data_IF_558822351038
#
_entry.id   IF_558822351038
#
_cell.length_a   1.000
_cell.length_b   1.000
_cell.length_c   1.000
_cell.angle_alpha   90.00
_cell.angle_beta   90.00
_cell.angle_gamma   90.00
#
_symmetry.space_group_name_H-M   'P 1'
#
loop_
_entity.id
_entity.type
_entity.pdbx_description
1 polymer ?
#
# COMPACT_ATOMS: atom_id res chain seq x y z
N UNK A 1 -95.53 -12.75 60.17
CA UNK A 1 -96.63 -13.08 60.45
C UNK A 1 -97.50 -12.72 61.44
N UNK A 2 -98.48 -13.44 61.38
CA UNK A 2 -99.55 -12.65 62.01
C UNK A 2 -99.95 -13.45 63.30
N UNK A 3 -99.34 -14.99 64.06
CA UNK A 3 -98.90 -15.47 64.83
C UNK A 3 -97.51 -16.39 65.01
N UNK A 4 -97.16 -16.65 66.39
CA UNK A 4 -95.73 -17.48 66.49
C UNK A 4 -96.37 -18.62 66.80
N UNK A 5 -95.37 -19.63 66.79
CA UNK A 5 -95.47 -20.93 67.37
C UNK A 5 -95.90 -20.87 68.89
N UNK A 6 -95.18 -20.10 69.89
CA UNK A 6 -95.28 -19.69 71.03
C UNK A 6 -97.11 -19.65 71.20
N UNK A 7 -97.78 -18.18 70.45
CA UNK A 7 -99.21 -17.84 70.56
C UNK A 7 -100.04 -18.82 70.64
N UNK A 8 -99.20 -20.04 69.46
CA UNK A 8 -99.91 -21.26 69.07
C UNK A 8 -100.16 -21.90 70.35
N UNK A 9 -99.01 -22.72 70.66
CA UNK A 9 -99.53 -23.04 71.53
C UNK A 9 -99.82 -22.80 73.19
N UNK A 10 -100.21 -21.39 72.86
CA UNK A 10 -101.10 -20.98 74.43
C UNK A 10 -102.37 -20.83 74.37
N UNK A 11 -102.85 -20.93 72.97
CA UNK A 11 -104.17 -20.43 72.61
C UNK A 11 -105.18 -21.04 72.96
N UNK A 12 -105.67 -20.64 73.80
CA UNK A 12 -107.34 -21.05 74.54
C UNK A 12 -108.46 -20.93 74.16
N UNK A 13 -109.70 -21.84 73.94
CA UNK A 13 -110.71 -21.19 73.04
C UNK A 13 -111.60 -21.31 74.82
N UNK A 14 -112.59 -20.90 74.14
CA UNK A 14 -113.81 -20.88 75.30
C UNK A 14 -114.75 -22.25 75.26
N UNK A 15 -115.25 -22.40 75.67
CA UNK A 15 -116.27 -24.09 75.72
C UNK A 15 -117.68 -23.68 74.99
N UNK A 16 -118.10 -23.84 74.50
CA UNK A 16 -119.87 -23.50 73.99
C UNK A 16 -120.81 -24.25 75.06
N UNK A 17 -121.34 -22.79 75.69
CA UNK A 17 -122.17 -23.89 77.24
C UNK A 17 -123.69 -24.33 76.38
N UNK A 18 -123.52 -24.65 75.18
CA UNK A 18 -124.85 -25.38 74.67
C UNK A 18 -124.39 -25.50 73.02
N UNK A 19 -123.92 -26.73 72.84
CA UNK A 19 -124.36 -27.42 71.90
C UNK A 19 -122.75 -28.57 71.59
N UNK A 20 -122.86 -28.99 70.57
CA UNK A 20 -122.01 -30.31 70.28
C UNK A 20 -120.60 -29.40 70.20
N UNK A 21 -119.11 -29.19 71.05
CA UNK A 21 -118.20 -29.02 70.92
C UNK A 21 -117.15 -29.62 70.25
N UNK A 22 -115.77 -29.35 69.46
CA UNK A 22 -114.47 -30.54 68.96
C UNK A 22 -113.81 -30.56 70.58
N UNK A 23 -113.55 -31.95 70.59
CA UNK A 23 -112.79 -32.42 71.46
C UNK A 23 -111.31 -31.33 72.14
N UNK A 24 -111.55 -30.69 73.65
CA UNK A 24 -110.39 -29.69 73.88
C UNK A 24 -109.09 -30.58 74.00
N UNK A 25 -109.28 -31.82 73.84
CA UNK A 25 -107.63 -32.07 74.33
C UNK A 25 -107.27 -32.77 72.93
N UNK A 26 -107.75 -33.34 71.84
CA UNK A 26 -107.83 -33.15 70.64
C UNK A 26 -107.16 -32.22 69.59
N UNK A 27 -107.86 -31.28 69.70
CA UNK A 27 -107.92 -29.57 69.68
C UNK A 27 -106.25 -29.22 70.12
N UNK A 28 -106.32 -29.39 71.13
CA UNK A 28 -104.99 -28.86 71.77
C UNK A 28 -103.71 -29.83 71.31
N UNK A 29 -103.98 -30.74 71.12
CA UNK A 29 -102.73 -31.80 70.74
C UNK A 29 -102.51 -31.33 69.48
N UNK A 30 -103.41 -31.87 68.48
CA UNK A 30 -103.42 -30.99 66.73
C UNK A 30 -102.63 -29.34 66.68
N UNK A 31 -103.00 -28.67 67.58
CA UNK A 31 -102.28 -27.49 67.54
C UNK A 31 -100.77 -27.22 68.18
N UNK A 32 -100.26 -28.54 69.30
CA UNK A 32 -99.09 -28.72 69.94
C UNK A 32 -98.53 -29.03 68.33
N UNK A 33 -99.26 -30.25 67.46
CA UNK A 33 -98.65 -30.62 66.33
C UNK A 33 -98.02 -29.39 64.89
N UNK A 34 -98.98 -28.38 65.40
CA UNK A 34 -98.88 -27.11 64.24
C UNK A 34 -97.48 -26.61 64.35
N UNK A 35 -98.01 -26.22 66.07
CA UNK A 35 -97.23 -25.54 66.28
C UNK A 35 -95.64 -25.66 65.92
N UNK A 36 -95.76 -26.63 66.55
CA UNK A 36 -93.71 -27.61 66.17
C UNK A 36 -93.38 -27.21 64.49
N UNK A 37 -94.55 -27.74 63.81
CA UNK A 37 -94.02 -27.80 62.15
C UNK A 37 -94.10 -26.42 61.84
N UNK A 38 -95.06 -25.51 62.57
CA UNK A 38 -94.59 -24.15 62.39
C UNK A 38 -93.09 -23.41 62.62
N UNK A 39 -92.59 -24.12 63.69
CA UNK A 39 -91.37 -23.67 64.23
C UNK A 39 -90.51 -24.18 63.33
N UNK A 40 -90.43 -25.67 63.07
CA UNK A 40 -89.32 -25.96 61.86
C UNK A 40 -89.41 -25.09 60.47
N UNK A 41 -90.54 -24.72 60.01
CA UNK A 41 -90.72 -24.15 58.95
C UNK A 41 -90.30 -22.67 59.40
N UNK A 42 -90.43 -21.92 60.11
CA UNK A 42 -89.48 -20.51 60.47
C UNK A 42 -88.07 -21.53 60.25
N UNK A 43 -87.79 -21.96 61.47
CA UNK A 43 -85.69 -22.49 61.16
C UNK A 43 -85.57 -23.02 59.95
N UNK A 44 -85.99 -23.20 59.11
CA UNK A 44 -85.70 -23.53 57.54
C UNK A 44 -86.01 -22.70 56.98
N UNK A 45 -86.77 -21.79 57.16
CA UNK A 45 -86.90 -20.06 55.98
C UNK A 45 -85.88 -19.47 55.97
N UNK A 46 -85.02 -19.44 57.47
CA UNK A 46 -84.48 -18.60 58.36
C UNK A 46 -82.87 -19.41 57.55
N UNK A 47 -83.01 -20.42 57.63
CA UNK A 47 -81.36 -21.31 56.99
C UNK A 47 -81.17 -20.89 55.94
N UNK A 48 -82.21 -21.25 55.25
CA UNK A 48 -82.57 -20.93 53.42
C UNK A 48 -82.38 -19.20 53.34
N UNK A 49 -82.95 -18.41 54.46
CA UNK A 49 -82.21 -17.18 53.97
C UNK A 49 -80.53 -16.90 54.15
N UNK A 50 -80.21 -17.09 55.04
CA UNK A 50 -78.85 -17.27 55.18
C UNK A 50 -77.87 -17.86 54.12
N UNK A 51 -78.53 -19.38 53.65
CA UNK A 51 -77.85 -19.62 52.45
C UNK A 51 -77.65 -19.00 51.13
N UNK A 52 -79.16 -18.50 50.49
CA UNK A 52 -79.29 -17.41 49.64
C UNK A 52 -78.10 -16.33 49.74
N UNK A 53 -78.39 -15.49 51.12
CA UNK A 53 -77.03 -14.59 51.44
C UNK A 53 -75.62 -14.88 50.96
N UNK A 54 -75.46 -16.05 51.19
CA UNK A 54 -74.30 -16.36 51.35
C UNK A 54 -73.57 -16.84 49.60
N UNK A 55 -74.42 -17.33 49.18
CA UNK A 55 -74.59 -17.65 47.92
C UNK A 55 -74.94 -16.47 46.73
N UNK A 56 -75.66 -15.24 47.09
CA UNK A 56 -75.09 -14.07 46.81
C UNK A 56 -73.95 -13.34 46.43
N UNK A 57 -73.22 -13.49 48.00
CA UNK A 57 -71.85 -13.13 48.15
C UNK A 57 -70.91 -13.41 47.31
N UNK A 58 -70.78 -15.28 47.17
CA UNK A 58 -69.77 -15.55 46.58
C UNK A 58 -70.35 -15.41 45.06
N UNK A 59 -71.55 -15.38 44.19
CA UNK A 59 -71.89 -14.85 43.22
C UNK A 59 -71.01 -13.58 42.95
N UNK A 60 -71.29 -12.42 43.31
CA UNK A 60 -70.75 -11.29 43.81
C UNK A 60 -69.54 -11.49 43.39
N UNK A 61 -68.77 -12.04 44.14
CA UNK A 61 -67.37 -12.19 44.24
C UNK A 61 -66.63 -12.77 43.30
N UNK A 62 -67.58 -13.78 42.40
CA UNK A 62 -66.72 -14.44 41.32
C UNK A 62 -67.25 -13.43 39.86
N UNK A 63 -67.99 -12.41 40.20
CA UNK A 63 -68.24 -11.85 38.97
C UNK A 63 -67.51 -10.73 39.21
N UNK A 64 -66.68 -10.14 40.03
CA UNK A 64 -65.41 -9.30 40.40
C UNK A 64 -64.66 -9.99 40.04
N UNK A 65 -64.05 -10.83 40.32
CA UNK A 65 -62.95 -11.59 40.06
C UNK A 65 -63.31 -11.89 38.12
N UNK A 66 -64.33 -12.40 37.49
CA UNK A 66 -64.08 -12.53 35.80
C UNK A 66 -63.99 -11.01 35.54
N UNK A 67 -64.44 -10.12 36.01
CA UNK A 67 -64.42 -8.86 35.45
C UNK A 67 -62.99 -8.06 35.32
N UNK A 68 -62.17 -8.57 36.49
CA UNK A 68 -60.91 -8.64 36.42
C UNK A 68 -60.12 -8.74 35.63
N UNK A 69 -60.62 -10.37 36.02
CA UNK A 69 -59.98 -11.63 34.67
C UNK A 69 -59.81 -10.96 33.02
N UNK A 70 -61.03 -10.60 32.82
CA UNK A 70 -61.49 -10.05 31.66
C UNK A 70 -60.79 -9.00 30.84
N UNK A 71 -60.98 -8.04 31.88
CA UNK A 71 -59.80 -6.53 32.19
C UNK A 71 -58.49 -6.71 31.58
N UNK A 72 -57.60 -7.84 32.63
CA UNK A 72 -56.73 -8.37 32.14
C UNK A 72 -55.95 -8.98 31.13
N UNK A 73 -56.66 -9.59 30.58
CA UNK A 73 -56.95 -10.20 29.56
C UNK A 73 -56.77 -9.70 28.18
N UNK A 74 -57.98 -8.29 28.46
CA UNK A 74 -58.24 -7.68 27.48
C UNK A 74 -56.62 -6.73 26.99
N UNK A 75 -56.06 -5.75 28.13
CA UNK A 75 -55.03 -5.39 28.05
C UNK A 75 -53.99 -6.31 28.13
N UNK A 76 -53.89 -7.28 28.25
CA UNK A 76 -52.91 -8.33 27.38
C UNK A 76 -53.05 -8.20 25.71
N UNK A 77 -53.99 -8.54 26.04
CA UNK A 77 -53.97 -8.82 24.03
C UNK A 77 -54.14 -7.45 23.64
N UNK A 78 -54.38 -5.80 23.78
CA UNK A 78 -54.37 -4.84 23.50
C UNK A 78 -52.56 -3.83 23.53
N UNK A 79 -51.77 -5.05 24.63
CA UNK A 79 -50.22 -4.76 24.99
C UNK A 79 -49.65 -5.45 23.48
N UNK A 80 -50.00 -6.73 23.51
CA UNK A 80 -49.41 -7.81 22.66
C UNK A 80 -49.67 -6.92 20.89
N UNK A 81 -51.02 -6.80 21.19
CA UNK A 81 -50.94 -5.82 19.19
C UNK A 81 -50.51 -4.72 19.24
N UNK A 82 -49.96 -3.85 20.50
CA UNK A 82 -49.22 -2.86 20.15
C UNK A 82 -48.09 -3.20 20.15
N UNK A 83 -47.09 -3.81 20.80
CA UNK A 83 -45.72 -5.01 20.91
C UNK A 83 -45.19 -5.25 19.64
N UNK A 84 -46.31 -6.07 18.54
CA UNK A 84 -46.60 -6.23 17.34
C UNK A 84 -46.08 -5.13 16.14
N UNK A 85 -47.34 -4.15 16.67
CA UNK A 85 -47.16 -2.93 15.66
C UNK A 85 -45.73 -1.98 15.94
N UNK A 86 -45.43 -2.15 17.13
CA UNK A 86 -44.31 -0.63 17.53
C UNK A 86 -42.88 -2.03 16.69
N UNK A 87 -42.88 -2.99 16.59
CA UNK A 87 -41.96 -4.17 16.69
C UNK A 87 -41.86 -3.85 15.34
N UNK A 88 -43.26 -3.81 14.47
CA UNK A 88 -43.04 -4.05 13.21
C UNK A 88 -42.94 -2.97 12.31
N UNK A 89 -43.21 -1.73 12.62
CA UNK A 89 -42.66 -0.30 12.33
C UNK A 89 -40.87 0.34 12.78
N UNK A 90 -40.83 -0.37 13.95
CA UNK A 90 -38.98 -0.78 13.97
C UNK A 90 -38.01 -1.26 12.87
N UNK A 91 -39.10 -2.35 12.95
CA UNK A 91 -37.94 -3.25 11.79
C UNK A 91 -37.88 -2.91 10.52
N UNK A 92 -39.15 -1.80 10.20
CA UNK A 92 -39.39 -0.94 8.76
C UNK A 92 -38.24 0.03 8.83
N UNK A 93 -38.65 0.79 9.85
CA UNK A 93 -37.01 1.94 9.84
C UNK A 93 -35.91 1.13 9.56
N UNK A 94 -35.76 0.12 10.42
CA UNK A 94 -34.45 -0.01 10.43
C UNK A 94 -33.53 -0.73 9.37
N UNK A 95 -34.98 -1.34 8.49
CA UNK A 95 -34.84 -1.71 7.13
C UNK A 95 -34.04 -0.49 5.84
N UNK A 96 -35.14 0.39 6.42
CA UNK A 96 -34.48 2.27 5.88
C UNK A 96 -33.39 2.28 5.92
N UNK A 97 -33.39 2.65 7.25
CA UNK A 97 -31.65 3.23 7.41
C UNK A 97 -30.67 2.00 6.75
N UNK A 98 -31.05 1.28 7.12
CA UNK A 98 -29.57 -0.10 6.16
C UNK A 98 -29.52 0.03 4.78
N UNK A 99 -30.41 0.32 3.74
CA UNK A 99 -31.11 0.72 2.83
C UNK A 99 -30.28 1.75 2.39
N UNK A 100 -30.78 2.72 3.44
CA UNK A 100 -29.91 4.57 3.29
C UNK A 100 -28.59 4.24 3.12
N UNK A 101 -28.24 3.89 4.56
CA UNK A 101 -26.58 3.64 4.50
C UNK A 101 -25.87 2.88 3.42
N UNK A 102 -26.30 1.59 2.82
CA UNK A 102 -26.23 1.13 1.88
C UNK A 102 -25.60 2.13 0.47
N UNK A 103 -26.92 2.74 0.18
CA UNK A 103 -26.58 3.55 -0.44
C UNK A 103 -25.96 4.74 -1.08
N UNK A 104 -25.66 5.07 0.63
CA UNK A 104 -24.42 6.16 0.78
C UNK A 104 -23.29 5.62 0.45
N UNK A 105 -22.84 4.59 1.31
CA UNK A 105 -21.37 3.32 1.34
C UNK A 105 -21.33 3.29 -0.28
N UNK A 106 -22.19 2.86 -1.69
CA UNK A 106 -22.01 2.58 -2.46
C UNK A 106 -21.86 3.73 -3.30
N UNK A 107 -22.44 4.81 -3.25
CA UNK A 107 -22.25 5.68 -3.51
C UNK A 107 -20.92 6.68 -3.31
N UNK A 108 -19.93 6.25 -1.98
CA UNK A 108 -19.40 6.60 -1.81
C UNK A 108 -17.88 6.30 -2.37
N UNK A 109 -18.09 4.51 -2.60
CA UNK A 109 -17.06 3.75 -3.15
C UNK A 109 -16.81 3.90 -4.66
N UNK A 110 -18.26 4.38 -5.33
CA UNK A 110 -18.69 4.56 -6.77
C UNK A 110 -17.55 6.14 -7.00
N UNK A 111 -17.71 6.98 -5.86
CA UNK A 111 -17.07 8.44 -6.34
C UNK A 111 -15.95 8.17 -5.93
N UNK A 112 -15.14 7.64 -5.45
CA UNK A 112 -13.83 7.08 -4.84
C UNK A 112 -13.10 5.98 -6.15
N UNK A 113 -14.10 5.44 -6.13
CA UNK A 113 -13.09 4.62 -7.55
C UNK A 113 -13.24 4.90 -8.84
N UNK A 114 -13.88 5.91 -9.14
CA UNK A 114 -14.04 7.34 -10.36
C UNK A 114 -12.82 8.50 -9.93
N UNK A 115 -12.48 8.55 -8.67
CA UNK A 115 -11.53 9.74 -8.71
C UNK A 115 -10.05 8.88 -8.56
N UNK A 116 -9.89 7.40 -8.05
CA UNK A 116 -8.52 6.86 -8.58
C UNK A 116 -8.45 6.19 -10.18
N UNK A 117 -9.22 5.86 -10.74
CA UNK A 117 -9.47 6.06 -11.98
C UNK A 117 -8.68 7.15 -12.75
N UNK A 118 -9.47 7.88 -12.67
CA UNK A 118 -9.07 9.65 -12.76
C UNK A 118 -7.63 9.77 -12.75
N UNK A 119 -7.17 9.78 -11.72
CA UNK A 119 -5.56 9.70 -10.86
C UNK A 119 -4.50 9.20 -11.56
N UNK A 120 -5.40 7.74 -11.83
CA UNK A 120 -4.11 6.99 -12.43
C UNK A 120 -3.69 7.14 -13.94
N UNK A 121 -5.21 7.63 -14.79
CA UNK A 121 -5.18 8.25 -16.48
C UNK A 121 -4.40 9.35 -16.27
N UNK A 122 -4.43 10.50 -15.02
CA UNK A 122 -3.63 12.06 -15.22
C UNK A 122 -1.98 11.15 -15.23
N UNK A 123 -1.81 10.37 -14.08
CA UNK A 123 -0.52 10.01 -13.74
C UNK A 123 0.02 8.90 -15.05
N UNK A 124 -0.41 8.21 -15.69
CA UNK A 124 -0.16 8.01 -17.21
C UNK A 124 0.01 8.80 -18.20
N UNK A 125 -1.04 10.29 -18.21
CA UNK A 125 -0.97 10.70 -19.37
C UNK A 125 0.50 11.65 -19.32
N UNK A 126 0.61 12.25 -17.97
CA UNK A 126 1.79 12.94 -17.37
C UNK A 126 3.19 12.02 -18.05
N UNK A 127 3.18 10.77 -17.29
CA UNK A 127 4.31 9.87 -17.37
C UNK A 127 4.94 10.09 -18.86
N UNK A 128 3.45 9.90 -19.77
CA UNK A 128 4.11 9.11 -21.25
C UNK A 128 4.48 10.67 -22.12
N UNK A 129 3.89 11.98 -21.30
CA UNK A 129 4.55 13.02 -21.88
C UNK A 129 5.98 13.03 -21.23
N UNK A 130 6.34 12.97 -20.03
CA UNK A 130 7.91 12.70 -19.33
C UNK A 130 8.49 11.81 -20.53
N UNK A 131 8.27 10.40 -20.45
CA UNK A 131 8.56 9.86 -21.48
C UNK A 131 9.13 10.50 -22.88
N UNK A 132 7.74 10.94 -23.41
CA UNK A 132 8.22 11.78 -24.63
C UNK A 132 9.27 12.78 -24.59
N UNK A 133 9.24 13.53 -23.74
CA UNK A 133 10.59 14.96 -23.71
C UNK A 133 11.73 14.10 -23.59
N UNK A 134 11.97 13.09 -22.25
CA UNK A 134 13.18 12.53 -22.42
C UNK A 134 14.35 11.67 -23.56
N UNK A 135 12.73 10.65 -24.38
CA UNK A 135 12.89 9.80 -25.59
C UNK A 135 13.74 11.22 -26.78
N UNK A 136 12.92 12.51 -26.63
CA UNK A 136 13.34 13.75 -27.51
C UNK A 136 14.59 14.50 -27.42
N UNK A 137 14.87 14.76 -26.10
CA UNK A 137 16.19 14.98 -25.62
C UNK A 137 17.35 13.92 -25.78
N UNK A 138 17.15 12.74 -25.49
CA UNK A 138 17.98 11.36 -25.92
C UNK A 138 18.26 11.50 -27.49
N UNK A 139 17.46 11.81 -28.12
CA UNK A 139 17.68 11.62 -30.06
C UNK A 139 18.32 13.11 -29.81
N UNK A 140 18.14 13.96 -29.53
CA UNK A 140 18.90 15.11 -29.96
C UNK A 140 20.79 14.29 -29.57
N UNK A 141 20.83 14.16 -28.09
CA UNK A 141 22.49 13.59 -27.74
C UNK A 141 23.05 12.71 -28.63
N UNK A 142 21.91 11.52 -29.19
CA UNK A 142 22.51 10.16 -30.43
C UNK A 142 22.85 11.76 -31.75
N UNK A 143 22.28 12.26 -32.12
CA UNK A 143 22.28 13.29 -33.25
C UNK A 143 23.58 14.02 -33.07
N UNK A 144 24.02 14.78 -31.95
CA UNK A 144 25.27 15.06 -31.38
C UNK A 144 26.67 14.19 -31.63
N UNK A 145 26.62 12.95 -31.03
CA UNK A 145 26.94 12.10 -31.09
C UNK A 145 27.66 11.73 -32.58
N UNK A 146 26.62 11.14 -33.46
CA UNK A 146 26.86 10.84 -34.49
C UNK A 146 27.50 11.71 -35.65
N UNK A 147 27.24 13.12 -35.37
CA UNK A 147 27.99 14.69 -35.69
C UNK A 147 29.12 14.86 -35.56
N UNK A 148 29.75 14.20 -34.50
CA UNK A 148 30.85 14.10 -33.64
C UNK A 148 31.96 12.75 -34.02
N UNK A 149 31.38 12.01 -33.76
CA UNK A 149 31.83 10.56 -35.32
C UNK A 149 32.11 11.05 -36.56
N UNK A 150 31.22 11.72 -37.19
CA UNK A 150 31.92 11.80 -38.87
C UNK A 150 32.79 13.20 -38.42
N UNK A 151 33.26 14.32 -37.77
CA UNK A 151 33.94 14.67 -37.60
C UNK A 151 35.14 14.12 -37.14
N UNK A 152 35.28 13.57 -36.05
CA UNK A 152 36.59 12.74 -35.92
C UNK A 152 36.96 11.56 -36.91
N UNK A 153 36.17 11.36 -37.29
CA UNK A 153 36.95 10.64 -38.66
C UNK A 153 37.24 11.66 -40.22
N UNK A 154 36.59 12.27 -39.91
CA UNK A 154 37.19 13.34 -40.88
C UNK A 154 38.76 14.21 -40.26
N UNK A 155 38.83 14.18 -39.11
CA UNK A 155 40.33 15.27 -38.32
C UNK A 155 41.12 14.07 -38.73
N UNK A 156 40.89 12.34 -38.46
CA UNK A 156 41.86 11.33 -38.67
C UNK A 156 42.11 11.59 -40.17
N UNK A 157 41.26 11.55 -40.68
CA UNK A 157 41.14 11.44 -42.29
C UNK A 157 42.31 12.57 -43.10
N UNK A 158 42.21 13.95 -42.47
CA UNK A 158 42.92 14.93 -42.63
C UNK A 158 44.69 14.43 -41.96
N UNK A 159 44.45 13.99 -41.02
CA UNK A 159 45.79 14.21 -40.11
C UNK A 159 46.44 12.86 -40.69
N UNK A 160 46.33 11.81 -41.09
CA UNK A 160 47.06 10.57 -42.09
C UNK A 160 46.96 11.12 -43.31
N UNK A 161 45.95 11.96 -43.96
CA UNK A 161 46.89 12.62 -45.40
C UNK A 161 48.04 13.62 -45.09
N UNK A 162 48.21 13.88 -43.72
CA UNK A 162 48.83 15.18 -43.64
C UNK A 162 50.30 14.73 -43.40
N UNK A 163 50.20 13.35 -42.98
CA UNK A 163 51.37 11.99 -41.99
C UNK A 163 52.28 12.06 -43.82
N UNK A 164 50.82 11.05 -44.76
CA UNK A 164 51.74 10.39 -45.73
C UNK A 164 52.21 11.79 -46.86
N UNK A 165 51.47 12.85 -46.68
CA UNK A 165 52.86 14.01 -47.44
C UNK A 165 53.55 14.14 -46.70
N UNK A 166 53.97 14.35 -45.50
CA UNK A 166 55.18 14.52 -44.69
C UNK A 166 55.78 13.13 -45.23
N UNK A 167 55.53 11.77 -44.87
CA UNK A 167 56.06 10.89 -45.73
C UNK A 167 57.06 10.87 -47.16
N UNK A 168 56.18 11.20 -47.77
CA UNK A 168 56.18 11.85 -49.26
C UNK A 168 57.52 12.85 -49.58
N UNK A 169 56.92 13.54 -48.90
CA UNK A 169 58.15 14.87 -48.78
C UNK A 169 60.03 14.29 -47.89
N UNK A 170 60.09 13.40 -47.05
CA UNK A 170 61.03 12.78 -46.56
C UNK A 170 61.40 11.87 -47.97
N UNK A 171 60.55 11.45 -48.46
CA UNK A 171 60.73 10.27 -49.38
C UNK A 171 61.48 10.79 -50.57
N UNK A 172 61.05 12.05 -51.25
CA UNK A 172 61.10 12.83 -51.78
C UNK A 172 62.25 12.16 -52.62
N UNK A 173 62.32 12.20 -54.10
CA UNK A 173 63.26 11.95 -55.01
C UNK A 173 65.03 13.19 -54.84
N UNK A 174 64.42 14.17 -54.54
CA UNK A 174 65.13 15.57 -54.17
C UNK A 174 65.98 15.32 -52.80
N UNK A 175 65.71 14.42 -51.98
CA UNK A 175 66.51 14.52 -51.12
C UNK A 175 67.63 12.68 -51.13
N UNK A 176 67.33 11.86 -51.77
CA UNK A 176 67.65 11.06 -52.24
C UNK A 176 69.17 11.66 -53.43
N UNK A 177 68.16 12.17 -54.44
CA UNK A 177 69.49 13.08 -55.00
C UNK A 177 70.30 13.70 -54.75
N UNK A 178 70.07 14.62 -53.46
CA UNK A 178 70.55 15.47 -52.98
C UNK A 178 72.06 14.70 -52.28
N UNK A 179 71.89 13.72 -51.42
CA UNK A 179 72.90 13.13 -51.29
C UNK A 179 73.35 11.92 -51.61
N UNK A 180 72.90 11.37 -53.10
CA UNK A 180 73.75 10.87 -54.04
C UNK A 180 74.52 11.76 -54.99
N UNK A 181 74.17 13.39 -54.88
CA UNK A 181 75.55 13.91 -55.70
C UNK A 181 76.67 14.43 -54.63
N UNK A 182 75.99 14.41 -53.05
CA UNK A 182 77.14 14.59 -52.08
C UNK A 182 77.96 13.10 -51.94
N UNK A 183 77.59 12.52 -52.03
CA UNK A 183 78.11 10.88 -52.13
C UNK A 183 79.63 10.77 -53.28
N UNK A 184 78.67 11.59 -55.06
CA UNK A 184 79.72 11.32 -56.01
C UNK A 184 80.45 12.81 -55.64
N UNK A 185 80.28 13.60 -55.46
CA UNK A 185 81.35 14.38 -55.40
C UNK A 185 82.54 14.32 -53.98
N UNK A 186 82.46 13.74 -52.94
CA UNK A 186 82.95 13.10 -52.12
C UNK A 186 83.52 12.18 -53.01
N UNK A 187 82.94 11.34 -53.55
CA UNK A 187 83.84 9.97 -54.70
C UNK A 187 84.93 10.58 -55.76
N UNK A 188 84.42 11.81 -56.40
CA UNK A 188 85.50 12.29 -57.08
C UNK A 188 86.65 13.12 -56.38
N UNK A 189 86.15 14.11 -54.95
CA UNK A 189 87.42 14.53 -54.18
C UNK A 189 88.04 13.00 -54.12
N UNK A 190 88.02 12.17 -53.43
CA UNK A 190 88.74 10.93 -53.00
C UNK A 190 89.94 10.15 -54.47
N UNK A 191 88.93 10.45 -55.26
CA UNK A 191 90.07 9.62 -56.23
C UNK A 191 90.87 11.06 -56.76
N UNK A 192 90.57 12.53 -56.67
CA UNK A 192 91.45 13.41 -56.59
C UNK A 192 92.61 12.93 -56.11
N UNK A 193 92.31 13.55 -54.74
CA UNK A 193 93.56 12.50 -53.67
C UNK A 193 94.04 12.10 -53.77
N UNK A 194 93.36 10.53 -54.05
CA UNK A 194 94.18 9.39 -54.61
C UNK A 194 95.46 9.51 -55.45
N UNK A 195 94.57 10.50 -56.68
CA UNK A 195 96.01 11.06 -58.13
C UNK A 195 96.92 11.44 -57.47
N UNK A 196 96.56 12.88 -56.53
CA UNK A 196 97.39 13.36 -55.75
C UNK A 196 98.63 12.83 -55.19
N UNK A 197 97.85 11.26 -54.40
CA UNK A 197 98.91 10.90 -53.67
C UNK A 197 99.64 9.53 -54.34
N UNK A 198 99.13 8.99 -55.71
CA UNK A 198 99.85 8.29 -56.21
C UNK A 198 101.13 9.16 -57.32
N UNK A 199 100.87 10.61 -57.20
CA UNK A 199 101.86 11.20 -58.34
C UNK A 199 102.83 11.78 -57.24
N UNK A 200 102.60 11.56 -55.90
CA UNK A 200 103.34 11.93 -54.73
C UNK A 200 104.35 11.10 -54.58
N UNK A 201 103.79 9.76 -54.46
CA UNK A 201 104.56 8.29 -54.31
C UNK A 201 104.91 7.79 -55.51
N UNK A 202 104.94 8.40 -56.47
CA UNK A 202 105.47 8.03 -57.85
C UNK A 202 106.90 9.20 -57.62
N UNK A 203 106.89 10.38 -57.45
CA UNK A 203 107.79 11.62 -57.14
C UNK A 203 109.03 11.04 -55.75
N UNK A 204 108.89 10.30 -54.64
CA UNK A 204 109.65 9.77 -54.22
C UNK A 204 109.90 8.39 -54.50
N UNK A 205 109.66 7.66 -55.29
CA UNK A 205 110.38 6.44 -56.06
C UNK A 205 111.05 6.85 -57.14
N UNK A 206 110.90 8.31 -57.96
CA UNK A 206 111.70 8.97 -58.68
C UNK A 206 113.24 9.21 -58.14
N UNK A 207 113.36 9.73 -56.89
CA UNK A 207 114.10 10.51 -55.91
C UNK A 207 114.96 9.83 -55.52
N UNK A 208 114.89 8.70 -55.16
CA UNK A 208 115.77 7.44 -54.56
C UNK A 208 116.87 6.39 -55.79
N UNK A 209 117.56 6.85 -56.31
CA UNK A 209 118.87 6.07 -56.54
C UNK A 209 119.95 5.53 -55.39
N UNK A 210 119.97 4.49 -54.95
CA UNK A 210 120.49 4.84 -53.98
C UNK A 210 122.42 4.12 -54.25
N UNK A 211 123.38 5.21 -54.47
CA UNK A 211 124.63 5.05 -54.09
C UNK A 211 125.01 6.77 -54.23
N UNK A 212 125.02 7.46 -52.75
CA UNK A 212 126.23 8.69 -52.10
C UNK A 212 125.95 9.23 -51.24
N UNK A 213 125.35 8.83 -50.07
CA UNK A 213 125.21 9.55 -48.92
C UNK A 213 125.32 8.75 -47.80
N UNK A 214 125.79 7.33 -48.14
CA UNK A 214 125.93 6.35 -46.83
C UNK A 214 127.77 6.65 -46.04
N UNK A 215 128.22 7.47 -46.53
CA UNK A 215 129.71 8.15 -46.52
C UNK A 215 130.06 9.51 -45.53
N UNK A 216 129.02 10.18 -45.34
CA UNK A 216 129.00 11.42 -45.17
C UNK A 216 128.52 12.32 -43.49
N UNK A 217 127.51 11.03 -43.00
CA UNK A 217 126.55 11.46 -41.82
C UNK A 217 127.27 10.39 -40.42
N UNK A 218 128.11 9.88 -40.80
CA UNK A 218 128.60 8.40 -39.64
C UNK A 218 129.73 9.02 -38.96
N UNK A 219 130.02 10.47 -39.16
CA UNK A 219 131.46 11.17 -38.75
C UNK A 219 130.94 12.54 -37.99
N UNK A 220 129.41 12.63 -37.26
CA UNK A 220 129.93 13.62 -36.51
C UNK A 220 128.88 13.03 -35.28
N UNK A 221 130.01 12.27 -34.40
CA UNK A 221 129.61 11.88 -33.27
C UNK A 221 128.70 12.86 -31.72
N UNK A 222 127.60 12.49 -31.31
CA UNK A 222 127.65 12.71 -30.10
C UNK A 222 128.07 14.24 -29.26
N UNK A 223 127.02 14.85 -29.27
CA UNK A 223 126.93 15.22 -27.78
C UNK A 223 125.31 15.53 -27.79
N UNK A 224 124.68 15.88 -26.33
CA UNK A 224 123.06 16.05 -26.05
C UNK A 224 122.04 14.85 -26.34
N UNK A 225 123.13 14.07 -25.29
CA UNK A 225 121.89 13.23 -24.33
C UNK A 225 120.85 13.89 -23.40
N UNK A 226 119.61 13.78 -23.33
CA UNK A 226 118.69 13.77 -21.79
C UNK A 226 117.62 14.36 -21.90
N UNK A 227 116.73 13.46 -21.36
CA UNK A 227 115.11 14.20 -20.43
C UNK A 227 114.37 15.07 -21.31
N UNK A 228 113.23 13.90 -21.23
CA UNK A 228 111.82 13.78 -21.04
C UNK A 228 110.91 15.10 -20.85
N UNK A 229 109.73 15.37 -20.69
CA UNK A 229 109.18 13.94 -19.75
C UNK A 229 107.63 14.37 -20.47
N UNK A 230 106.99 12.84 -19.84
CA UNK A 230 105.46 13.37 -19.74
C UNK A 230 104.52 13.69 -18.79
N UNK A 231 103.06 13.50 -19.46
CA UNK A 231 102.00 13.44 -18.36
C UNK A 231 101.50 14.82 -17.45
N UNK A 232 101.92 15.68 -16.49
CA UNK A 232 101.57 16.45 -15.66
C UNK A 232 101.99 17.54 -15.50
N UNK A 233 102.39 18.60 -16.56
CA UNK A 233 102.16 20.10 -16.24
C UNK A 233 101.19 20.95 -16.89
N UNK A 234 100.66 21.39 -16.08
CA UNK A 234 99.54 22.33 -16.40
C UNK A 234 98.31 22.80 -16.63
N UNK A 235 97.47 22.14 -15.75
CA UNK A 235 96.48 22.83 -15.41
C UNK A 235 96.54 24.07 -14.77
N UNK A 236 95.62 25.12 -15.43
CA UNK A 236 95.90 26.75 -14.98
C UNK A 236 96.33 27.67 -15.40
N UNK A 237 96.03 28.50 -16.24
CA UNK A 237 96.20 30.21 -16.50
C UNK A 237 94.58 30.25 -17.11
#
# INVERSE_FOLDING_TARGET
>A
MKFTPSEIKQKNFSVKSFGKGYDREQVNQFLMEIADEWEKLLDEIKEQRIKLELMDKELQKQKEVESSLYRTLKTAEDTSANIIEQARKQADLKIQEAQSKADYILNEARLQGKHIVQKAQQRSLSTLEEMLTEMKARERVYKDLESYKDNFLLELKNFMQESVTKLDRFSDAHTKNYFAGKIKEAEEYLEDRQQVFDQASFQLEAETNPKDDLDKVLAEEKEAETKEPSFFDHLNA
#
